data_IF_288240484824
#
_entry.id   IF_288240484824
#
_cell.length_a   1.000
_cell.length_b   1.000
_cell.length_c   1.000
_cell.angle_alpha   90.00
_cell.angle_beta   90.00
_cell.angle_gamma   90.00
#
_symmetry.space_group_name_H-M   'P 1'
#
loop_
_entity.id
_entity.type
_entity.pdbx_description
1 polymer ?
#
# COMPACT_ATOMS: atom_id res chain seq x y z
N UNK A 1 8.33 -20.16 -13.38
CA UNK A 1 8.47 -19.96 -14.77
C UNK A 1 7.97 -18.63 -14.92
N UNK A 2 8.39 -17.79 -14.58
CA UNK A 2 7.89 -16.25 -15.29
C UNK A 2 7.91 -16.33 -16.54
N UNK A 3 6.96 -15.94 -16.89
CA UNK A 3 6.20 -15.52 -18.34
C UNK A 3 6.37 -13.67 -18.20
N UNK A 4 7.94 -13.33 -19.02
CA UNK A 4 8.07 -12.12 -18.96
C UNK A 4 7.06 -11.88 -20.46
N UNK A 5 6.38 -10.87 -19.90
CA UNK A 5 5.49 -10.08 -21.46
C UNK A 5 6.91 -9.07 -21.92
N UNK A 6 6.96 -10.22 -22.76
CA UNK A 6 7.76 -9.24 -24.20
C UNK A 6 7.81 -8.20 -24.28
N UNK A 7 8.51 -6.73 -24.14
CA UNK A 7 8.07 -5.76 -25.19
C UNK A 7 8.06 -6.15 -26.87
N UNK A 8 7.02 -6.19 -27.09
CA UNK A 8 6.99 -6.05 -29.05
C UNK A 8 7.74 -4.76 -29.47
N UNK A 9 8.45 -5.27 -29.89
CA UNK A 9 9.06 -4.02 -30.57
C UNK A 9 8.35 -4.30 -31.86
N UNK A 10 7.68 -3.29 -32.28
CA UNK A 10 7.43 -2.92 -34.01
C UNK A 10 8.43 -2.44 -34.77
N UNK A 11 9.44 -3.70 -35.22
CA UNK A 11 9.55 -3.56 -36.48
C UNK A 11 8.99 -3.46 -37.70
N UNK A 12 9.58 -2.13 -38.27
CA UNK A 12 9.25 -1.93 -39.28
C UNK A 12 7.74 -2.31 -40.26
N UNK A 13 6.97 -1.95 -39.77
CA UNK A 13 5.25 -1.90 -40.81
C UNK A 13 4.94 -0.59 -41.75
N UNK A 14 6.04 -0.53 -42.76
CA UNK A 14 5.30 0.25 -43.59
C UNK A 14 3.69 -0.33 -44.46
N UNK A 15 2.71 1.29 -43.86
CA UNK A 15 1.88 1.78 -44.37
C UNK A 15 0.44 1.24 -44.13
N UNK A 16 0.33 1.23 -43.10
CA UNK A 16 -1.05 1.32 -42.45
C UNK A 16 -0.75 2.34 -41.16
N UNK A 17 -1.67 3.76 -41.07
CA UNK A 17 -2.00 4.28 -40.17
C UNK A 17 -2.04 3.60 -38.86
N UNK A 18 -0.90 3.37 -37.99
CA UNK A 18 -1.27 3.16 -36.73
C UNK A 18 -2.55 3.68 -35.90
N UNK A 19 -3.45 3.12 -35.98
CA UNK A 19 -4.43 3.43 -35.14
C UNK A 19 -4.67 3.54 -33.64
N UNK A 20 -3.15 4.33 -33.25
CA UNK A 20 -2.82 4.11 -31.95
C UNK A 20 -2.07 5.63 -31.81
N UNK A 21 -1.79 6.39 -30.43
CA UNK A 21 -1.62 7.22 -29.80
C UNK A 21 -0.98 7.22 -28.63
N UNK A 22 0.23 7.79 -28.63
CA UNK A 22 1.65 7.93 -27.14
C UNK A 22 0.10 8.85 -26.47
N UNK A 23 0.07 8.44 -25.01
CA UNK A 23 -0.49 9.36 -23.74
C UNK A 23 0.33 8.98 -22.94
N UNK A 24 0.61 9.98 -22.07
CA UNK A 24 1.31 10.40 -21.19
C UNK A 24 0.14 10.32 -19.81
N UNK A 25 0.48 9.57 -18.68
CA UNK A 25 -0.93 9.63 -17.74
C UNK A 25 0.44 10.47 -16.74
N UNK A 26 -0.22 11.66 -16.12
CA UNK A 26 0.07 12.23 -15.02
C UNK A 26 -0.44 11.83 -13.85
N UNK A 27 -0.03 10.60 -12.72
CA UNK A 27 -0.96 10.20 -12.09
C UNK A 27 -0.18 10.65 -10.57
N UNK A 28 -1.40 11.00 -9.75
CA UNK A 28 -1.33 12.16 -8.31
C UNK A 28 -2.22 11.16 -7.57
N UNK A 29 -1.94 10.83 -6.43
CA UNK A 29 -2.49 10.01 -5.06
C UNK A 29 -3.30 11.42 -4.78
N UNK A 30 -4.70 10.47 -4.25
CA UNK A 30 -5.30 11.58 -3.23
C UNK A 30 -4.83 11.67 -1.73
N UNK A 31 -4.16 12.63 -1.22
CA UNK A 31 -3.43 12.77 0.00
C UNK A 31 -4.29 13.54 0.82
N UNK A 32 -5.14 13.83 0.60
CA UNK A 32 -6.01 14.71 1.20
C UNK A 32 -5.87 15.97 1.11
N UNK A 33 -4.83 16.95 0.36
CA UNK A 33 -3.93 18.45 0.36
C UNK A 33 -3.89 17.73 -1.45
N UNK A 34 -4.10 19.43 -1.90
CA UNK A 34 -3.70 19.38 -2.95
C UNK A 34 -2.09 20.29 -2.99
N UNK A 35 -1.13 19.43 -2.93
CA UNK A 35 0.68 19.68 -3.29
C UNK A 35 0.85 18.90 -4.34
N UNK A 36 1.01 20.01 -5.74
CA UNK A 36 1.59 19.76 -6.58
C UNK A 36 2.79 19.45 -6.58
N UNK A 37 3.65 18.33 -6.69
CA UNK A 37 5.04 18.20 -7.28
C UNK A 37 5.06 16.77 -6.67
N UNK A 38 5.60 16.76 -8.37
CA UNK A 38 6.43 15.34 -8.63
C UNK A 38 7.15 13.81 -7.92
N UNK A 39 6.18 13.97 -7.15
CA UNK A 39 6.30 12.60 -6.03
C UNK A 39 4.91 12.47 -5.75
N UNK A 40 5.06 11.00 -5.91
CA UNK A 40 3.66 10.15 -5.21
C UNK A 40 4.16 10.28 -3.48
N UNK A 41 4.00 11.38 -2.75
CA UNK A 41 4.46 11.25 -1.28
C UNK A 41 3.22 11.33 -0.42
N UNK A 42 2.97 10.23 0.38
CA UNK A 42 1.92 10.07 1.11
C UNK A 42 2.17 10.92 2.55
N UNK A 43 3.16 10.05 3.41
CA UNK A 43 3.57 10.63 4.50
C UNK A 43 4.91 11.18 4.62
N UNK A 44 5.61 12.15 3.68
CA UNK A 44 7.00 12.38 3.57
C UNK A 44 7.74 11.45 3.02
N UNK A 45 7.38 9.83 2.74
CA UNK A 45 7.98 9.12 1.94
C UNK A 45 7.56 8.86 0.70
N UNK A 46 8.46 8.90 -0.59
CA UNK A 46 7.95 8.56 -2.12
C UNK A 46 7.45 7.51 -2.08
N UNK A 47 6.52 7.31 -3.03
CA UNK A 47 6.29 5.70 -3.41
C UNK A 47 7.78 5.16 -4.52
N UNK A 48 7.88 3.64 -4.45
CA UNK A 48 9.07 3.33 -5.20
C UNK A 48 8.40 2.70 -6.27
N UNK A 49 7.43 2.21 -6.51
CA UNK A 49 7.13 1.51 -7.31
C UNK A 49 5.27 1.89 -7.90
N UNK A 50 5.36 2.05 -9.51
CA UNK A 50 4.29 2.52 -9.66
C UNK A 50 3.98 1.30 -10.98
N UNK A 51 2.84 0.80 -11.26
CA UNK A 51 2.29 0.03 -12.53
C UNK A 51 1.14 0.23 -12.96
N UNK A 52 1.23 0.98 -14.17
CA UNK A 52 -0.23 0.52 -15.69
C UNK A 52 -0.40 -0.62 -15.88
N UNK A 53 -1.51 -1.25 -16.20
CA UNK A 53 -1.88 -2.22 -16.52
C UNK A 53 -3.23 -1.76 -17.84
N UNK A 54 -2.74 -1.76 -19.07
CA UNK A 54 -3.76 -1.64 -20.44
C UNK A 54 -4.22 -3.43 -21.22
N UNK A 55 -5.65 -2.93 -20.99
CA UNK A 55 -6.57 -3.86 -20.84
C UNK A 55 -7.20 -3.63 -22.39
N UNK A 56 -6.95 -4.55 -23.28
CA UNK A 56 -8.66 -4.69 -24.46
C UNK A 56 -9.09 -5.92 -24.83
N UNK A 57 -10.79 -5.70 -24.57
CA UNK A 57 -11.37 -7.14 -24.48
C UNK A 57 -11.10 -8.05 -23.41
N UNK A 58 -10.58 -7.49 -22.75
CA UNK A 58 -10.49 -8.37 -21.09
C UNK A 58 -8.63 -9.26 -21.70
N UNK A 59 -7.73 -9.02 -22.45
CA UNK A 59 -6.70 -9.11 -22.62
C UNK A 59 -5.61 -7.99 -22.10
N UNK A 60 -4.80 -8.33 -21.37
CA UNK A 60 -3.45 -7.24 -20.87
C UNK A 60 -2.56 -6.82 -22.32
N UNK A 61 -2.89 -5.79 -22.77
CA UNK A 61 -2.36 -5.68 -23.99
C UNK A 61 -0.46 -4.95 -23.54
N UNK A 62 -0.84 -4.42 -22.48
CA UNK A 62 0.77 -3.66 -22.14
C UNK A 62 0.75 -3.60 -20.86
N UNK A 63 2.00 -3.67 -20.32
CA UNK A 63 2.15 -3.22 -18.96
C UNK A 63 3.72 -2.60 -18.47
N UNK A 64 3.07 -1.28 -17.83
CA UNK A 64 4.03 -0.58 -17.70
C UNK A 64 4.53 -0.43 -16.57
N UNK A 65 6.21 -0.92 -15.90
CA UNK A 65 6.41 -0.02 -14.47
C UNK A 65 7.50 0.34 -14.41
N UNK A 66 7.11 1.41 -13.81
CA UNK A 66 8.18 2.56 -13.26
C UNK A 66 8.66 2.01 -11.29
N UNK A 67 10.26 2.57 -11.43
CA UNK A 67 10.34 2.71 -9.97
C UNK A 67 10.59 3.99 -9.85
N UNK A 68 11.64 4.41 -8.58
CA UNK A 68 11.66 6.16 -7.90
C UNK A 68 12.90 5.96 -8.41
N UNK A 69 13.66 5.00 -9.08
CA UNK A 69 14.94 5.47 -9.86
C UNK A 69 14.70 6.25 -11.42
N UNK A 70 13.54 5.57 -11.83
CA UNK A 70 13.05 5.97 -13.17
C UNK A 70 13.21 7.88 -13.29
N UNK A 71 13.30 8.35 -14.46
CA UNK A 71 13.42 9.88 -14.44
C UNK A 71 11.81 10.54 -14.41
N UNK A 72 11.23 9.94 -14.85
CA UNK A 72 9.64 10.17 -15.04
C UNK A 72 8.59 9.15 -14.97
N UNK A 73 9.27 8.67 -12.78
CA UNK A 73 8.27 8.13 -12.07
C UNK A 73 7.47 9.37 -12.14
N UNK A 74 5.69 8.35 -12.15
CA UNK A 74 4.64 9.48 -11.98
C UNK A 74 4.12 9.60 -13.03
N UNK A 75 5.07 9.75 -14.09
CA UNK A 75 4.55 10.15 -15.98
C UNK A 75 4.50 9.06 -16.51
N UNK A 76 3.93 7.95 -16.44
CA UNK A 76 3.98 6.74 -17.87
C UNK A 76 3.29 7.13 -19.00
N UNK A 77 4.12 6.95 -20.20
CA UNK A 77 3.59 6.67 -21.44
C UNK A 77 3.06 5.81 -21.92
N UNK A 78 2.09 5.30 -22.54
CA UNK A 78 1.75 3.84 -22.98
C UNK A 78 1.25 4.58 -24.30
N UNK A 79 1.09 3.06 -25.28
CA UNK A 79 1.29 3.64 -26.88
C UNK A 79 -0.39 2.38 -26.72
N UNK A 80 -1.21 3.58 -27.17
CA UNK A 80 -2.77 2.89 -27.02
C UNK A 80 -3.35 2.93 -28.44
N UNK A 81 -3.99 2.23 -28.68
CA UNK A 81 -4.78 1.42 -30.04
C UNK A 81 -6.03 2.78 -29.83
N UNK A 82 -6.23 2.80 -31.14
CA UNK A 82 -8.01 3.67 -30.94
C UNK A 82 -9.14 2.68 -30.32
N UNK A 83 -9.76 2.18 -29.97
CA UNK A 83 -10.48 2.01 -29.61
C UNK A 83 -10.99 2.09 -27.73
N UNK A 84 -11.70 0.77 -27.00
CA UNK A 84 -12.17 0.89 -25.84
C UNK A 84 -11.10 0.10 -24.82
N UNK A 85 -10.40 0.75 -23.50
CA UNK A 85 -9.41 -0.07 -23.20
C UNK A 85 -9.88 0.29 -21.24
N UNK A 86 -9.66 -0.46 -20.72
CA UNK A 86 -9.31 -0.64 -19.39
C UNK A 86 -8.00 -0.51 -18.13
N UNK A 87 -7.93 0.82 -18.19
CA UNK A 87 -6.90 0.94 -17.07
C UNK A 87 -6.52 0.28 -15.19
N UNK A 88 -5.60 -0.18 -15.51
CA UNK A 88 -5.35 -0.37 -13.71
C UNK A 88 -4.28 -0.08 -13.57
N UNK A 89 -4.50 1.18 -12.55
CA UNK A 89 -3.12 1.40 -12.02
C UNK A 89 -2.93 1.17 -10.30
N UNK A 90 -1.78 0.78 -9.83
CA UNK A 90 -1.48 0.68 -8.52
C UNK A 90 0.56 1.63 -8.70
N UNK A 91 0.44 2.18 -6.96
CA UNK A 91 1.49 2.59 -6.62
C UNK A 91 1.62 2.52 -5.07
N UNK A 92 2.76 2.46 -5.01
CA UNK A 92 3.23 1.27 -3.61
C UNK A 92 4.36 1.79 -3.30
N UNK A 93 4.97 1.79 -1.78
CA UNK A 93 6.22 1.11 -1.19
C UNK A 93 6.60 0.18 -0.45
N UNK A 94 5.63 -0.82 -0.97
CA UNK A 94 5.45 -2.44 -0.53
C UNK A 94 7.11 -2.44 -0.74
N UNK A 95 7.33 -3.96 0.32
CA UNK A 95 8.53 -4.45 0.14
C UNK A 95 8.45 -5.80 -0.64
N UNK A 96 9.43 -6.22 -1.56
CA UNK A 96 9.74 -6.98 -2.42
C UNK A 96 8.09 -7.57 -3.01
N UNK A 97 7.87 -6.74 -3.84
CA UNK A 97 6.33 -6.91 -4.53
C UNK A 97 6.56 -8.25 -5.72
N UNK A 98 5.05 -9.04 -5.63
CA UNK A 98 5.38 -9.91 -6.28
C UNK A 98 4.01 -10.01 -7.40
N UNK A 99 4.05 -9.83 -8.77
CA UNK A 99 3.20 -9.63 -10.04
C UNK A 99 2.72 -10.88 -10.13
N UNK A 100 1.52 -11.24 -9.68
CA UNK A 100 0.85 -12.12 -11.45
C UNK A 100 -0.25 -11.81 -12.27
N UNK A 101 0.54 -11.47 -13.68
CA UNK A 101 -0.33 -11.47 -14.53
C UNK A 101 -1.65 -12.53 -14.62
N UNK A 102 -1.63 -13.57 -14.44
CA UNK A 102 -2.51 -14.33 -14.59
C UNK A 102 -4.05 -14.62 -13.41
N UNK A 103 -3.28 -14.51 -12.38
CA UNK A 103 -4.01 -14.03 -10.62
C UNK A 103 -4.82 -12.69 -10.82
N UNK A 104 -3.76 -11.88 -11.45
CA UNK A 104 -3.65 -10.39 -11.63
C UNK A 104 -4.06 -9.29 -10.17
N UNK A 105 -2.79 -10.09 -9.69
CA UNK A 105 -2.43 -9.87 -8.30
C UNK A 105 -1.45 -9.19 -7.99
N UNK A 106 -1.09 -8.06 -7.46
CA UNK A 106 0.48 -8.09 -6.29
C UNK A 106 0.14 -7.74 -4.86
N UNK A 107 1.51 -8.81 -4.52
CA UNK A 107 1.55 -9.23 -3.43
C UNK A 107 2.79 -9.00 -2.82
N UNK A 108 2.94 -8.57 -1.62
CA UNK A 108 4.42 -7.45 -1.13
C UNK A 108 4.64 -8.28 0.40
N UNK A 109 5.84 -8.79 0.45
CA UNK A 109 5.90 -9.39 2.45
C UNK A 109 6.08 -8.27 2.78
N UNK A 110 6.03 -7.50 2.71
CA UNK A 110 5.40 -5.88 3.92
C UNK A 110 4.61 -4.92 3.25
N UNK A 111 3.54 -4.70 3.63
CA UNK A 111 2.16 -3.93 2.85
C UNK A 111 3.01 -2.58 3.39
N UNK A 112 3.19 -1.91 3.07
CA UNK A 112 3.09 -0.24 3.00
C UNK A 112 1.82 0.61 2.58
N UNK A 113 2.30 1.94 2.66
CA UNK A 113 1.49 2.94 1.80
C UNK A 113 1.41 2.70 0.55
N UNK A 114 -0.32 2.21 -0.15
CA UNK A 114 -0.62 1.89 -1.28
C UNK A 114 -1.93 2.44 -1.97
N UNK A 115 -2.14 2.96 -3.14
CA UNK A 115 -2.41 3.56 -3.62
C UNK A 115 -2.94 2.80 -5.17
N UNK A 116 -4.50 2.74 -5.47
CA UNK A 116 -5.23 1.75 -6.76
C UNK A 116 -6.15 2.58 -7.39
N UNK A 117 -6.21 2.89 -9.09
CA UNK A 117 -7.98 3.41 -9.29
C UNK A 117 -7.98 2.65 -10.62
N UNK A 118 -8.95 2.20 -10.87
CA UNK A 118 -9.54 1.50 -12.62
C UNK A 118 -10.49 2.72 -13.02
N UNK A 119 -9.88 2.34 -14.21
CA UNK A 119 -11.53 3.26 -14.96
C UNK A 119 -11.54 2.81 -16.76
N UNK A 120 -12.20 2.74 -17.13
CA UNK A 120 -12.25 2.64 -18.51
C UNK A 120 -12.38 3.67 -19.07
N UNK A 121 -11.58 3.80 -20.17
CA UNK A 121 -11.80 4.65 -21.36
C UNK A 121 -12.20 4.84 -22.77
N UNK A 122 -12.27 5.40 -24.11
CA UNK A 122 -12.35 5.49 -25.17
C UNK A 122 -11.27 6.63 -26.29
N UNK A 123 -9.85 5.68 -26.32
CA UNK A 123 -8.72 6.27 -27.11
C UNK A 123 -9.19 6.52 -28.83
N UNK A 124 -9.14 8.10 -29.09
CA UNK A 124 -9.22 8.24 -30.63
C UNK A 124 -8.35 9.22 -31.17
N UNK A 125 -8.68 9.89 -32.35
CA UNK A 125 -7.40 10.99 -32.50
C UNK A 125 -7.32 12.63 -31.85
N UNK A 126 -8.73 12.35 -31.59
CA UNK A 126 -8.99 13.64 -30.94
C UNK A 126 -8.61 13.47 -29.22
N UNK A 127 -8.54 12.32 -28.93
CA UNK A 127 -8.13 11.94 -27.12
C UNK A 127 -6.74 13.30 -26.90
N UNK A 128 -6.65 13.33 -25.50
CA UNK A 128 -5.32 14.33 -25.41
C UNK A 128 -4.38 13.40 -25.28
N UNK A 129 -3.20 13.77 -25.24
CA UNK A 129 -2.25 13.04 -25.23
C UNK A 129 -1.63 13.05 -24.03
N UNK A 130 -2.10 13.62 -22.81
CA UNK A 130 -1.17 13.92 -21.02
C UNK A 130 -2.97 13.61 -20.40
N UNK A 131 -3.02 12.96 -19.43
CA UNK A 131 -4.36 12.58 -19.10
C UNK A 131 -4.17 12.84 -17.30
N UNK A 132 -4.48 13.34 -16.71
CA UNK A 132 -4.34 13.34 -15.64
C UNK A 132 -5.57 12.39 -14.64
N UNK A 133 -4.79 11.41 -13.70
CA UNK A 133 -4.89 10.20 -13.25
C UNK A 133 -4.88 10.42 -11.39
N UNK A 134 -6.24 10.11 -10.55
CA UNK A 134 -5.68 10.23 -9.44
C UNK A 134 -6.49 8.96 -8.68
N UNK A 135 -5.11 8.14 -8.14
CA UNK A 135 -5.06 7.63 -7.00
C UNK A 135 -5.76 7.74 -5.68
N UNK A 136 -6.45 6.37 -5.16
CA UNK A 136 -7.36 6.43 -4.16
C UNK A 136 -6.28 5.41 -3.38
N UNK A 137 -6.33 5.85 -2.03
CA UNK A 137 -5.74 4.60 -0.60
C UNK A 137 -5.94 3.35 -0.20
N UNK A 138 -5.67 2.65 -0.70
CA UNK A 138 -6.41 1.19 -0.65
C UNK A 138 -5.57 0.84 0.81
N UNK A 139 -4.95 1.20 1.67
CA UNK A 139 -4.32 0.92 2.94
C UNK A 139 -5.18 0.84 4.23
N UNK A 140 -5.48 0.35 4.90
CA UNK A 140 -5.94 0.30 6.42
C UNK A 140 -4.29 0.69 7.08
N UNK A 141 -3.94 1.48 8.31
CA UNK A 141 -2.84 1.76 8.67
C UNK A 141 -3.57 1.17 10.92
N UNK A 142 -2.56 0.41 11.39
CA UNK A 142 -2.69 -0.10 12.63
C UNK A 142 -1.86 0.74 13.35
N UNK A 143 -1.97 1.48 14.46
CA UNK A 143 -0.67 2.34 14.86
C UNK A 143 -1.06 1.86 16.57
N UNK A 144 0.13 0.93 16.86
CA UNK A 144 -0.02 0.82 18.53
C UNK A 144 1.00 1.53 19.44
N UNK A 145 0.78 2.73 19.99
CA UNK A 145 0.97 3.03 21.31
C UNK A 145 1.50 2.53 22.24
N UNK A 146 2.55 2.28 23.01
CA UNK A 146 2.97 2.00 24.11
C UNK A 146 3.40 2.80 25.30
N UNK A 147 2.43 2.94 26.17
CA UNK A 147 2.62 4.49 26.91
C UNK A 147 3.21 4.05 28.34
N UNK A 148 3.26 2.48 28.65
CA UNK A 148 4.60 2.60 29.73
C UNK A 148 5.72 2.52 29.71
N UNK A 149 6.69 2.16 31.00
CA UNK A 149 8.03 2.16 30.94
C UNK A 149 8.60 0.64 30.21
N UNK A 150 9.17 0.29 29.25
CA UNK A 150 9.86 -0.57 28.20
C UNK A 150 10.66 -1.35 29.23
N UNK A 151 10.31 -2.24 29.89
CA UNK A 151 11.02 -3.53 30.71
C UNK A 151 12.46 -3.92 29.69
N UNK A 152 13.71 -3.89 31.02
CA UNK A 152 15.22 -4.60 30.18
C UNK A 152 14.96 -5.56 29.85
N UNK A 153 15.42 -5.84 28.74
CA UNK A 153 15.25 -7.24 27.58
C UNK A 153 14.67 -7.21 26.47
N UNK A 154 13.62 -6.22 26.27
CA UNK A 154 12.72 -6.35 25.67
C UNK A 154 13.39 -6.05 24.15
N UNK A 155 13.02 -6.94 22.96
CA UNK A 155 13.72 -6.91 21.73
C UNK A 155 12.90 -6.70 20.77
N UNK A 156 11.39 -7.33 20.60
CA UNK A 156 10.73 -7.54 19.65
C UNK A 156 9.35 -7.02 19.99
N UNK A 157 8.35 -6.32 19.16
CA UNK A 157 6.94 -6.26 19.39
C UNK A 157 6.51 -6.99 18.12
N UNK A 158 5.54 -8.07 18.83
CA UNK A 158 4.88 -8.89 17.51
C UNK A 158 3.34 -8.22 17.79
N UNK A 159 2.78 -8.29 16.51
CA UNK A 159 1.38 -8.10 16.38
C UNK A 159 0.83 -9.39 15.10
N UNK A 160 0.08 -10.18 15.88
CA UNK A 160 -0.57 -11.53 15.51
C UNK A 160 -1.86 -11.33 15.26
N UNK A 161 -2.24 -11.03 13.89
CA UNK A 161 -3.23 -10.67 13.61
C UNK A 161 -4.24 -11.86 13.18
N UNK A 162 -5.78 -12.07 13.46
CA UNK A 162 -6.19 -13.47 12.79
C UNK A 162 -6.39 -13.17 11.22
N UNK A 163 -6.36 -12.13 10.94
CA UNK A 163 -6.77 -12.08 9.35
C UNK A 163 -5.69 -11.06 9.28
N UNK A 164 -5.26 -10.73 7.74
CA UNK A 164 -4.34 -9.84 7.30
C UNK A 164 -4.15 -9.85 6.32
N UNK A 165 -4.44 -9.09 5.00
CA UNK A 165 -4.54 -8.92 3.77
C UNK A 165 -2.65 -8.20 2.89
N UNK A 166 -2.16 -8.78 2.31
CA UNK A 166 -0.71 -8.79 2.06
C UNK A 166 -0.81 -8.14 0.41
N UNK A 167 -1.78 -8.14 -0.09
CA UNK A 167 -1.79 -8.02 -1.79
C UNK A 167 -3.23 -7.60 -2.38
N UNK A 168 -2.99 -7.19 -3.13
CA UNK A 168 -4.27 -6.52 -4.16
C UNK A 168 -4.81 -7.23 -5.63
N UNK A 169 -6.05 -7.53 -6.05
CA UNK A 169 -6.21 -7.83 -7.06
C UNK A 169 -6.58 -6.67 -7.59
N UNK A 170 -5.54 -6.35 -8.90
CA UNK A 170 -5.28 -5.01 -9.34
C UNK A 170 -6.64 -4.52 -10.33
N UNK A 171 -7.43 -5.38 -10.76
CA UNK A 171 -8.57 -5.31 -11.55
C UNK A 171 -9.35 -4.61 -10.60
N UNK A 172 -9.82 -5.27 -10.07
CA UNK A 172 -10.85 -5.13 -9.01
C UNK A 172 -10.36 -3.91 -8.09
N UNK A 173 -9.75 -3.96 -7.39
CA UNK A 173 -8.93 -3.01 -6.36
C UNK A 173 -9.35 -3.89 -4.87
N UNK A 174 -9.49 -4.88 -4.95
CA UNK A 174 -9.86 -5.93 -3.63
C UNK A 174 -8.70 -6.86 -2.92
N UNK A 175 -8.62 -6.24 -1.88
CA UNK A 175 -7.70 -7.26 -1.14
C UNK A 175 -7.79 -8.99 -0.94
N UNK A 176 -6.51 -9.16 -1.18
CA UNK A 176 -6.00 -10.60 -1.57
C UNK A 176 -4.78 -11.17 -0.69
N UNK A 177 -4.36 -12.49 -0.70
CA UNK A 177 -3.69 -13.01 -0.30
C UNK A 177 -3.78 -12.73 1.60
N UNK A 178 -4.72 -13.28 2.01
CA UNK A 178 -4.77 -13.64 3.57
C UNK A 178 -3.80 -14.35 3.90
N UNK A 179 -3.45 -13.89 5.44
CA UNK A 179 -2.40 -14.27 6.17
C UNK A 179 -3.11 -13.97 7.69
N UNK A 180 -2.56 -15.08 8.56
CA UNK A 180 -2.53 -14.27 9.91
C UNK A 180 -1.16 -14.57 10.13
N UNK A 181 0.07 -14.13 9.88
CA UNK A 181 1.60 -14.10 10.17
C UNK A 181 1.70 -13.61 10.79
N UNK A 182 2.24 -13.43 12.32
CA UNK A 182 2.69 -11.90 12.68
C UNK A 182 4.04 -11.54 12.42
N UNK A 183 3.50 -9.97 12.31
CA UNK A 183 4.61 -8.82 12.18
C UNK A 183 5.34 -8.04 13.16
N UNK A 184 6.45 -8.68 13.11
CA UNK A 184 7.76 -8.34 14.13
C UNK A 184 8.22 -7.21 13.88
N UNK A 185 8.54 -6.15 15.19
CA UNK A 185 8.75 -4.78 14.98
C UNK A 185 10.83 -5.02 15.76
N UNK A 186 11.30 -4.68 15.59
CA UNK A 186 12.32 -4.20 16.18
C UNK A 186 12.72 -3.21 17.42
N UNK A 187 12.26 -3.45 18.73
CA UNK A 187 12.58 -2.27 19.54
C UNK A 187 14.07 -2.24 20.16
N UNK A 188 14.13 -0.51 19.47
CA UNK A 188 15.53 0.06 19.69
C UNK A 188 16.05 0.29 21.01
N UNK A 189 17.13 -0.25 21.44
CA UNK A 189 17.84 -0.31 23.16
C UNK A 189 17.72 1.17 23.60
N UNK A 190 17.83 1.79 22.61
CA UNK A 190 17.31 3.29 23.00
C UNK A 190 15.91 3.09 24.51
N UNK A 191 14.91 2.69 23.54
CA UNK A 191 13.55 3.16 24.45
C UNK A 191 13.64 2.15 25.63
N UNK A 192 14.73 1.03 26.05
CA UNK A 192 14.79 0.26 26.87
C UNK A 192 14.63 1.59 28.32
N UNK A 193 13.87 1.09 29.48
CA UNK A 193 13.45 2.05 30.40
C UNK A 193 12.69 3.13 30.11
N UNK A 194 12.55 3.78 29.29
CA UNK A 194 11.48 5.21 28.69
C UNK A 194 10.18 4.45 28.42
N UNK A 195 9.14 5.33 28.72
CA UNK A 195 8.19 5.75 28.33
C UNK A 195 7.25 6.55 27.23
N UNK A 196 5.87 6.34 26.73
CA UNK A 196 5.64 7.04 25.39
C UNK A 196 6.69 7.23 24.73
N UNK A 197 7.59 6.41 23.98
CA UNK A 197 8.57 6.31 23.16
C UNK A 197 8.10 5.48 22.24
N UNK A 198 7.93 4.16 22.20
CA UNK A 198 7.24 2.80 21.71
C UNK A 198 6.03 2.73 21.10
N UNK A 199 6.25 3.48 19.40
CA UNK A 199 4.65 3.38 18.42
C UNK A 199 5.16 2.39 17.29
N UNK A 200 4.32 1.24 17.05
CA UNK A 200 4.44 0.21 15.60
C UNK A 200 3.25 0.90 14.83
N UNK A 201 3.48 0.85 13.56
CA UNK A 201 2.60 0.98 12.41
C UNK A 201 2.29 -0.49 12.14
N UNK A 202 1.18 -0.88 11.52
CA UNK A 202 1.28 -2.13 10.36
C UNK A 202 0.23 -1.77 9.54
N UNK A 203 0.57 -1.99 8.25
CA UNK A 203 -0.51 -1.83 6.84
C UNK A 203 -0.73 -3.20 6.68
N UNK A 204 -2.05 -3.00 6.21
CA UNK A 204 -2.92 -4.01 5.35
C UNK A 204 -3.90 -3.18 3.89
N UNK A 205 -3.97 -4.44 3.13
CA UNK A 205 -4.55 -3.71 2.00
C UNK A 205 -6.27 -3.88 2.11
N UNK A 206 -7.19 -3.05 1.88
CA UNK A 206 -8.09 -2.88 2.32
C UNK A 206 -9.54 -2.54 1.24
N UNK A 207 -10.37 -2.79 1.78
CA UNK A 207 -11.09 -3.12 0.63
C UNK A 207 -12.31 -1.35 0.59
N UNK A 208 -13.23 -1.17 0.02
CA UNK A 208 -13.80 0.67 0.53
C UNK A 208 -14.93 0.57 1.67
N UNK A 209 -15.60 -1.24 1.80
CA UNK A 209 -15.58 -0.92 3.03
C UNK A 209 -15.27 -1.24 4.50
N UNK A 210 -15.57 -1.19 5.76
CA UNK A 210 -14.81 -1.50 6.98
C UNK A 210 -15.60 -2.91 7.32
N UNK A 211 -13.88 -3.55 7.62
CA UNK A 211 -14.18 -4.79 7.95
C UNK A 211 -13.27 -4.41 9.85
N UNK A 212 -13.41 -6.07 10.16
CA UNK A 212 -12.89 -6.05 11.77
C UNK A 212 -12.04 -7.29 11.81
N UNK A 213 -10.75 -6.91 12.70
CA UNK A 213 -9.95 -7.98 12.78
C UNK A 213 -9.55 -8.50 14.50
N UNK A 214 -9.10 -9.22 14.88
CA UNK A 214 -8.77 -9.63 16.67
C UNK A 214 -7.43 -9.60 16.14
N UNK A 215 -6.82 -8.89 17.13
CA UNK A 215 -5.33 -8.98 16.98
C UNK A 215 -4.50 -9.45 18.40
N UNK A 216 -3.46 -9.93 18.52
CA UNK A 216 -2.56 -9.77 19.64
C UNK A 216 -1.62 -9.27 19.51
N UNK A 217 -1.16 -8.01 20.65
CA UNK A 217 0.33 -7.23 20.85
C UNK A 217 1.09 -8.13 21.61
N UNK A 218 1.99 -8.78 21.07
CA UNK A 218 3.32 -8.87 22.12
C UNK A 218 4.39 -8.20 22.49
N UNK A 219 5.03 -7.89 23.38
CA UNK A 219 6.14 -7.75 23.51
C UNK A 219 7.28 -9.04 23.92
N UNK A 220 8.51 -9.35 22.90
CA UNK A 220 9.30 -10.34 23.20
C UNK A 220 10.66 -9.72 23.34
N UNK A 221 11.20 -10.67 24.19
CA UNK A 221 12.81 -10.78 24.25
C UNK A 221 13.60 -11.38 23.47
N UNK A 222 15.35 -11.11 23.59
CA UNK A 222 16.26 -11.49 22.31
C UNK A 222 16.08 -13.12 22.37
N UNK A 223 15.37 -13.97 23.31
CA UNK A 223 15.03 -14.94 23.24
C UNK A 223 13.74 -15.62 22.51
N UNK A 224 13.20 -15.18 22.36
CA UNK A 224 11.67 -14.95 21.61
C UNK A 224 10.71 -15.31 22.62
N UNK A 225 11.13 -14.94 24.29
CA UNK A 225 9.76 -15.54 25.30
C UNK A 225 9.13 -13.95 25.57
N UNK A 226 8.08 -14.20 25.52
CA UNK A 226 7.21 -12.96 25.54
C UNK A 226 7.03 -12.96 27.21
N UNK A 227 7.21 -11.20 27.17
CA UNK A 227 7.51 -10.62 28.32
C UNK A 227 5.90 -9.69 28.78
N UNK A 228 5.20 -9.92 27.79
CA UNK A 228 4.16 -8.99 27.76
C UNK A 228 2.97 -9.31 26.85
N UNK A 229 1.81 -9.31 27.13
CA UNK A 229 0.93 -9.43 25.73
C UNK A 229 -0.48 -9.19 25.81
N UNK A 230 -1.18 -8.29 25.32
CA UNK A 230 -2.44 -8.11 25.25
C UNK A 230 -3.80 -8.31 24.14
N UNK A 231 -4.72 -9.43 24.17
CA UNK A 231 -5.11 -9.21 22.72
C UNK A 231 -6.48 -7.56 22.97
N UNK A 232 -6.41 -7.70 21.54
CA UNK A 232 -7.56 -6.92 21.30
C UNK A 232 -8.60 -7.01 20.06
N UNK A 233 -9.77 -6.95 20.41
CA UNK A 233 -11.15 -7.67 19.90
C UNK A 233 -11.42 -7.03 18.71
N UNK A 234 -12.01 -7.72 17.78
CA UNK A 234 -12.64 -6.49 17.06
C UNK A 234 -12.19 -5.27 16.07
N UNK A 235 -10.57 -5.15 16.15
CA UNK A 235 -10.05 -3.49 15.33
C UNK A 235 -10.52 -3.52 14.34
N UNK A 236 -11.10 -1.97 13.95
CA UNK A 236 -12.00 -2.07 12.77
C UNK A 236 -10.94 -1.50 12.05
N UNK A 237 -10.79 -1.45 10.73
CA UNK A 237 -10.29 -1.51 9.48
C UNK A 237 -10.60 -0.78 8.08
N UNK A 238 -10.50 0.52 7.45
CA UNK A 238 -11.06 0.47 6.52
C UNK A 238 -9.81 1.07 5.44
N UNK A 239 -10.04 1.10 4.26
CA UNK A 239 -8.97 1.70 3.66
C UNK A 239 -9.04 3.77 3.37
N UNK A 240 -7.71 3.93 3.71
CA UNK A 240 -7.56 5.33 3.61
C UNK A 240 -8.11 5.57 5.06
N UNK A 241 -8.04 4.97 6.06
CA UNK A 241 -7.97 5.11 7.71
C UNK A 241 -7.28 4.78 8.82
N UNK A 242 -6.68 5.66 9.83
CA UNK A 242 -5.66 4.89 10.47
C UNK A 242 -6.90 4.47 11.76
N UNK A 243 -6.71 3.54 12.51
CA UNK A 243 -6.75 2.68 13.68
C UNK A 243 -5.63 2.67 14.57
N UNK A 244 -6.08 3.78 15.68
CA UNK A 244 -4.57 4.16 16.55
C UNK A 244 -5.55 3.17 18.22
N UNK A 245 -4.37 2.50 18.42
CA UNK A 245 -4.26 2.38 20.16
C UNK A 245 -3.06 2.85 20.90
N UNK A 246 -3.73 3.19 21.94
CA UNK A 246 -2.75 3.36 23.22
C UNK A 246 -2.95 3.13 24.24
N UNK A 247 -1.88 2.78 24.79
CA UNK A 247 -2.38 2.08 26.13
C UNK A 247 -0.84 1.57 27.06
N UNK A 248 -1.11 0.33 27.86
CA UNK A 248 -0.14 0.04 28.69
C UNK A 248 0.06 -1.37 27.96
N UNK A 249 0.76 -1.75 28.21
CA UNK A 249 1.42 -3.38 27.72
C UNK A 249 1.91 -4.18 28.71
N UNK A 250 2.99 -3.48 29.54
CA UNK A 250 3.86 -3.56 30.71
C UNK A 250 3.38 -3.80 32.12
N UNK A 251 2.61 -2.75 32.07
CA UNK A 251 1.54 -2.71 33.46
C UNK A 251 0.38 -3.99 33.63
N UNK A 252 0.80 -4.26 34.98
CA UNK A 252 -0.84 -5.56 35.35
C UNK A 252 -2.58 -4.83 34.35
N UNK A 253 -2.93 -5.50 34.27
CA UNK A 253 -4.24 -5.51 33.44
C UNK A 253 -3.93 -4.54 32.32
N UNK A 254 -3.12 -4.44 31.24
CA UNK A 254 -3.01 -4.15 29.53
C UNK A 254 -3.98 -3.62 29.23
N UNK A 255 -4.20 -2.81 29.32
CA UNK A 255 -5.73 -1.98 28.80
C UNK A 255 -5.16 -0.75 27.75
N UNK A 256 -6.04 -1.37 26.40
CA UNK A 256 -5.75 0.38 25.18
C UNK A 256 -6.94 0.71 24.84
N UNK A 257 -7.01 1.83 25.00
CA UNK A 257 -7.96 2.65 24.52
C UNK A 257 -7.87 2.77 22.92
N UNK A 258 -8.63 2.57 21.74
CA UNK A 258 -8.66 3.10 20.75
C UNK A 258 -9.04 4.71 20.06
N UNK A 259 -8.30 4.81 18.84
CA UNK A 259 -9.07 6.28 18.26
C UNK A 259 -9.40 6.00 16.91
N UNK A 260 -10.31 6.17 16.49
CA UNK A 260 -10.20 6.56 14.80
C UNK A 260 -9.70 7.45 14.58
N UNK A 261 -8.58 7.70 13.28
CA UNK A 261 -8.61 8.88 12.53
C UNK A 261 -8.87 8.39 11.34
N UNK A 262 -10.33 9.08 10.88
CA UNK A 262 -11.18 8.84 9.78
C UNK A 262 -10.66 8.90 8.34
N UNK A 263 -9.51 10.15 8.49
CA UNK A 263 -8.86 11.06 7.73
C UNK A 263 -7.08 10.57 7.82
N UNK A 264 -6.75 9.71 7.46
CA UNK A 264 -5.61 9.66 7.18
C UNK A 264 -4.79 11.04 6.41
N UNK A 265 -4.52 11.77 6.95
CA UNK A 265 -3.90 12.66 5.88
C UNK A 265 -2.53 12.42 7.36
N UNK A 266 -1.16 12.22 6.20
CA UNK A 266 0.28 12.21 6.35
C UNK A 266 0.03 12.26 8.27
N UNK A 267 1.27 11.64 8.11
CA UNK A 267 1.84 11.57 9.85
C UNK A 267 1.87 12.91 10.31
N UNK A 268 0.14 13.64 10.88
CA UNK A 268 0.21 15.13 11.77
C UNK A 268 1.22 14.20 13.13
N UNK A 269 2.87 14.48 13.52
CA UNK A 269 2.72 14.12 14.56
C UNK A 269 2.27 15.18 15.63
N UNK A 270 1.28 14.53 16.38
CA UNK A 270 0.26 15.09 17.26
C UNK A 270 2.01 15.42 18.38
N UNK A 271 2.44 16.22 18.85
CA UNK A 271 3.26 16.42 19.59
C UNK A 271 2.01 16.58 21.02
N UNK A 272 1.99 15.54 21.49
CA UNK A 272 0.92 15.54 22.90
C UNK A 272 2.15 16.60 24.21
#
# INVERSE_FOLDING_TARGET
MAASCEKVALDDVQGDELNAKNIRLNVNGDFGAPTFTRTLSADGHDMTDLWVFDYVDDECVQVVHQTDEDVDFGTPELLMTFGAHSLYIVASRGVNPDVDDVEHTIVWSGVRDTFWNGFDCVVTSETASEQDVTLNRVVSKLKCSVNDKIPDGTATLLMEPECWYYGIDYVTGEPTAEDDAGISINVPSSYIGTSGVLAASFYTISGADEWTTDFTLSAKNGNNSVISSVVVENAPLKANRATIYSGNLFSSGGMFTFTLDSEWMSDKVLTW
#
